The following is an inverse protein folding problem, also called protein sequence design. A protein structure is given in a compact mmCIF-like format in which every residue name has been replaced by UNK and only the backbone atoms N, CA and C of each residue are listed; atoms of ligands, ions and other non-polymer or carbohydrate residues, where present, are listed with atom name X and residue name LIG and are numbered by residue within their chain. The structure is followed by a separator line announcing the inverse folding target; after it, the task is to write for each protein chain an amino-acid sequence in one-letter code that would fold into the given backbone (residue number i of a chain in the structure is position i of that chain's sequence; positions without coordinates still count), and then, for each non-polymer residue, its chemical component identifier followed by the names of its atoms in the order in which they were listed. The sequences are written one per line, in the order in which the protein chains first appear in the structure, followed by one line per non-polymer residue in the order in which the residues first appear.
data_IF_836724289731
#
_entry.id   IF_836724289731
#
_cell.length_a   1.000
_cell.length_b   1.000
_cell.length_c   1.000
_cell.angle_alpha   90.00
_cell.angle_beta   90.00
_cell.angle_gamma   90.00
#
_symmetry.space_group_name_H-M   'P 1'
#
loop_
_entity.id
_entity.type
_entity.pdbx_description
1 polymer ?
#
# COMPACT_ATOMS: atom_id res chain seq x y z
N UNK A 1 -57.97 -44.77 -46.72
CA UNK A 1 -57.89 -44.30 -45.18
C UNK A 1 -56.51 -44.94 -44.85
N UNK A 2 -55.21 -45.85 -45.21
CA UNK A 2 -54.01 -45.85 -44.60
C UNK A 2 -53.16 -44.50 -44.57
N UNK A 3 -53.04 -43.63 -45.66
CA UNK A 3 -52.03 -42.56 -45.78
C UNK A 3 -52.81 -41.45 -45.21
N UNK A 4 -53.70 -41.21 -45.14
CA UNK A 4 -54.09 -39.76 -43.96
C UNK A 4 -53.74 -39.99 -42.63
N UNK A 5 -53.51 -41.38 -42.04
CA UNK A 5 -53.08 -41.59 -40.72
C UNK A 5 -51.21 -41.42 -40.58
N UNK A 6 -50.96 -42.33 -41.34
CA UNK A 6 -49.49 -41.31 -41.58
C UNK A 6 -49.21 -40.20 -41.64
N UNK A 7 -50.00 -39.45 -42.28
CA UNK A 7 -49.42 -37.75 -42.58
C UNK A 7 -49.81 -37.46 -41.63
N UNK A 8 -51.03 -37.58 -40.68
CA UNK A 8 -51.41 -37.02 -39.48
C UNK A 8 -49.94 -37.02 -38.40
N UNK A 9 -49.57 -38.69 -38.10
CA UNK A 9 -49.02 -38.89 -37.40
C UNK A 9 -46.98 -38.15 -37.44
N UNK A 10 -46.83 -37.95 -38.94
CA UNK A 10 -45.54 -37.25 -39.39
C UNK A 10 -45.87 -35.55 -38.64
N UNK A 11 -47.12 -35.01 -39.08
CA UNK A 11 -46.92 -33.96 -38.78
C UNK A 11 -47.17 -33.52 -36.92
N UNK A 12 -47.71 -34.05 -36.35
CA UNK A 12 -47.34 -34.20 -35.02
C UNK A 12 -45.76 -34.86 -34.52
N UNK A 13 -45.25 -35.24 -34.63
CA UNK A 13 -43.88 -35.65 -34.53
C UNK A 13 -43.11 -34.42 -34.98
N UNK A 14 -43.15 -33.86 -36.03
CA UNK A 14 -42.77 -32.37 -36.67
C UNK A 14 -42.82 -31.51 -35.52
N UNK A 15 -44.39 -31.26 -35.19
CA UNK A 15 -44.66 -30.50 -33.99
C UNK A 15 -44.16 -30.68 -32.93
N UNK A 16 -43.84 -31.73 -32.23
CA UNK A 16 -42.86 -32.51 -31.06
C UNK A 16 -41.49 -31.56 -31.60
N UNK A 17 -40.58 -32.26 -32.41
CA UNK A 17 -39.81 -31.95 -32.59
C UNK A 17 -38.97 -30.65 -32.41
N UNK A 18 -40.15 -29.79 -33.92
CA UNK A 18 -40.04 -28.33 -33.27
C UNK A 18 -40.01 -27.44 -31.90
N UNK A 19 -41.30 -28.12 -31.03
CA UNK A 19 -41.14 -28.02 -29.71
C UNK A 19 -39.87 -27.94 -29.02
N UNK A 20 -38.87 -29.25 -29.15
CA UNK A 20 -38.41 -29.77 -28.18
C UNK A 20 -36.87 -28.71 -28.34
N UNK A 21 -36.67 -28.79 -30.03
CA UNK A 21 -35.46 -27.66 -30.64
C UNK A 21 -35.53 -26.42 -29.59
N UNK A 22 -36.70 -26.30 -30.07
CA UNK A 22 -36.65 -24.39 -29.16
C UNK A 22 -36.67 -24.16 -28.18
N UNK A 23 -37.09 -25.51 -27.33
CA UNK A 23 -37.07 -25.54 -25.72
C UNK A 23 -35.79 -25.48 -25.29
N UNK A 24 -34.67 -26.40 -25.88
CA UNK A 24 -33.36 -26.91 -25.96
C UNK A 24 -32.74 -25.36 -26.69
N UNK A 25 -32.94 -24.50 -27.35
CA UNK A 25 -32.42 -23.13 -27.81
C UNK A 25 -32.39 -22.28 -27.06
N UNK A 26 -33.90 -22.37 -26.27
CA UNK A 26 -34.34 -21.56 -25.53
C UNK A 26 -32.92 -21.52 -23.89
N UNK A 27 -33.19 -22.30 -23.75
CA UNK A 27 -32.50 -23.10 -22.42
C UNK A 27 -30.45 -22.52 -22.55
N UNK A 28 -30.07 -22.83 -23.41
CA UNK A 28 -29.03 -22.37 -24.25
C UNK A 28 -28.70 -21.38 -24.21
N UNK A 29 -29.28 -20.19 -24.52
CA UNK A 29 -29.15 -19.11 -25.09
C UNK A 29 -29.68 -18.48 -23.14
N UNK A 30 -30.86 -18.58 -22.59
CA UNK A 30 -30.55 -18.41 -21.03
C UNK A 30 -29.21 -18.68 -20.24
N UNK A 31 -28.85 -19.73 -20.06
CA UNK A 31 -27.07 -20.21 -19.82
C UNK A 31 -26.13 -19.25 -19.98
N UNK A 32 -26.02 -19.37 -21.68
CA UNK A 32 -25.30 -18.44 -22.10
C UNK A 32 -25.58 -16.86 -21.51
N UNK A 33 -26.52 -16.40 -21.13
CA UNK A 33 -26.79 -15.22 -21.14
C UNK A 33 -26.36 -15.17 -19.18
N UNK A 34 -26.64 -16.16 -18.41
CA UNK A 34 -26.63 -16.59 -16.79
C UNK A 34 -25.31 -16.27 -17.13
N UNK A 35 -24.30 -17.72 -17.16
CA UNK A 35 -23.15 -17.16 -17.62
C UNK A 35 -22.25 -15.58 -18.00
N UNK A 36 -22.71 -14.86 -18.95
CA UNK A 36 -22.15 -13.77 -19.42
C UNK A 36 -22.39 -12.80 -18.35
N UNK A 37 -23.65 -12.77 -17.34
CA UNK A 37 -23.71 -12.16 -16.74
C UNK A 37 -22.95 -12.51 -15.38
N UNK A 38 -22.77 -13.43 -14.67
CA UNK A 38 -22.05 -13.77 -13.99
C UNK A 38 -20.50 -13.65 -14.04
N UNK A 39 -20.02 -13.92 -15.47
CA UNK A 39 -18.61 -13.20 -16.05
C UNK A 39 -18.48 -12.49 -15.51
N UNK A 40 -19.00 -11.24 -16.04
CA UNK A 40 -19.11 -9.68 -15.80
C UNK A 40 -19.26 -9.34 -14.35
N UNK A 41 -20.27 -9.93 -13.64
CA UNK A 41 -19.93 -9.56 -12.36
C UNK A 41 -19.08 -9.69 -11.70
N UNK A 42 -18.32 -10.92 -11.83
CA UNK A 42 -17.37 -11.53 -11.44
C UNK A 42 -15.54 -10.65 -12.00
N UNK A 43 -15.75 -10.00 -13.49
CA UNK A 43 -14.76 -9.51 -13.82
C UNK A 43 -14.61 -8.18 -13.19
N UNK A 44 -14.91 -7.65 -12.41
CA UNK A 44 -15.17 -6.43 -11.63
C UNK A 44 -14.89 -6.89 -10.09
N UNK A 45 -14.97 -8.03 -9.65
CA UNK A 45 -14.85 -8.13 -8.36
C UNK A 45 -13.13 -7.73 -8.26
N UNK A 46 -12.11 -8.38 -8.61
CA UNK A 46 -11.03 -8.09 -8.17
C UNK A 46 -10.36 -7.14 -8.02
N UNK A 47 -10.96 -5.81 -8.84
CA UNK A 47 -11.14 -4.10 -8.90
C UNK A 47 -11.66 -3.59 -7.20
N UNK A 48 -12.82 -4.35 -6.97
CA UNK A 48 -13.48 -3.69 -5.50
C UNK A 48 -12.66 -4.57 -4.37
N UNK A 49 -11.98 -5.66 -4.96
CA UNK A 49 -10.79 -6.40 -3.57
C UNK A 49 -9.25 -5.86 -3.46
N UNK A 50 -9.04 -4.95 -4.08
CA UNK A 50 -7.52 -4.22 -4.09
C UNK A 50 -7.63 -2.79 -4.03
N UNK A 51 -7.89 -2.77 -3.39
CA UNK A 51 -8.04 -0.62 -3.61
C UNK A 51 -6.25 0.00 -3.13
N UNK A 52 -5.50 -0.96 -2.19
CA UNK A 52 -4.20 -0.64 -2.25
C UNK A 52 -3.49 -1.11 -3.42
N UNK A 53 -2.28 -0.49 -3.69
CA UNK A 53 -1.27 -0.72 -4.69
C UNK A 53 -0.52 -2.31 -4.18
N UNK A 54 0.22 -3.06 -5.23
CA UNK A 54 0.22 -4.28 -4.96
C UNK A 54 2.13 -3.95 -4.58
N UNK A 55 2.50 -4.59 -3.98
CA UNK A 55 3.90 -4.79 -3.70
C UNK A 55 4.50 -4.97 -4.71
N UNK A 56 4.32 -5.53 -5.59
CA UNK A 56 4.97 -5.30 -7.15
C UNK A 56 4.93 -4.20 -7.85
N UNK A 57 3.91 -3.86 -7.85
CA UNK A 57 3.68 -2.42 -8.46
C UNK A 57 4.68 -1.15 -8.05
N UNK A 58 4.24 -1.15 -6.47
CA UNK A 58 5.21 -0.39 -5.89
C UNK A 58 6.80 -0.18 -5.87
N UNK A 59 7.24 -1.70 -6.25
CA UNK A 59 8.67 -2.17 -6.20
C UNK A 59 9.03 -2.00 -7.58
N UNK A 60 8.67 -2.04 -8.59
CA UNK A 60 8.48 -2.00 -10.15
C UNK A 60 8.63 0.19 -10.42
N UNK A 61 7.90 0.24 -9.89
CA UNK A 61 7.87 2.02 -9.13
C UNK A 61 9.01 2.52 -8.68
N UNK A 62 9.27 2.17 -8.09
CA UNK A 62 10.69 2.32 -7.15
C UNK A 62 11.69 1.81 -7.93
N UNK A 63 11.53 0.93 -8.71
CA UNK A 63 12.99 0.61 -9.37
C UNK A 63 12.94 1.33 -10.49
N UNK A 64 11.84 1.71 -11.16
CA UNK A 64 12.12 2.57 -12.19
C UNK A 64 12.24 4.08 -12.27
N UNK A 65 12.16 4.53 -11.09
CA UNK A 65 12.21 5.58 -10.39
C UNK A 65 13.41 5.92 -9.54
N UNK A 66 14.02 5.12 -9.27
CA UNK A 66 15.02 5.26 -7.97
C UNK A 66 16.02 5.98 -7.32
N UNK A 67 16.43 7.22 -8.76
CA UNK A 67 17.28 8.32 -8.30
C UNK A 67 16.17 9.12 -7.94
N UNK A 68 15.13 9.02 -8.36
CA UNK A 68 14.21 10.44 -7.88
C UNK A 68 13.25 10.24 -6.58
N UNK A 69 13.37 8.99 -6.09
CA UNK A 69 13.13 8.58 -4.97
C UNK A 69 14.54 8.95 -3.90
N UNK A 70 15.47 8.59 -3.93
CA UNK A 70 16.55 9.30 -3.83
C UNK A 70 16.92 10.73 -3.38
N UNK A 71 16.72 11.65 -4.48
CA UNK A 71 16.64 12.46 -4.87
C UNK A 71 15.12 13.55 -3.07
N UNK A 72 14.54 13.24 -3.57
CA UNK A 72 13.28 13.38 -2.72
C UNK A 72 13.63 13.34 -1.13
N UNK A 73 14.09 12.17 -0.74
CA UNK A 73 15.03 11.83 0.42
C UNK A 73 16.08 12.65 0.68
N UNK A 74 17.02 12.73 -0.21
CA UNK A 74 18.28 14.25 -0.41
C UNK A 74 17.78 15.87 0.39
N UNK A 75 16.53 15.61 -0.42
CA UNK A 75 15.88 17.15 -0.66
C UNK A 75 15.29 17.53 0.75
N UNK A 76 14.79 16.37 1.40
CA UNK A 76 14.36 16.69 3.01
C UNK A 76 14.88 16.39 3.87
N UNK A 77 15.98 16.16 3.88
CA UNK A 77 17.06 15.63 4.57
C UNK A 77 18.36 16.57 4.94
N UNK A 78 18.50 17.29 3.45
CA UNK A 78 19.68 18.11 3.42
C UNK A 78 19.50 19.76 2.68
N UNK A 79 18.20 19.58 2.09
CA UNK A 79 18.07 21.10 1.74
C UNK A 79 17.75 21.54 2.40
N UNK A 80 18.50 22.47 2.97
CA UNK A 80 17.91 23.66 4.34
C UNK A 80 16.88 24.55 3.34
N UNK A 81 16.97 25.00 2.22
CA UNK A 81 15.82 25.75 1.52
C UNK A 81 14.97 25.87 1.69
N UNK A 82 14.32 24.37 1.47
CA UNK A 82 12.79 23.89 1.00
C UNK A 82 12.39 23.91 2.77
N UNK A 83 11.20 24.45 3.13
CA UNK A 83 10.41 24.90 4.27
C UNK A 83 10.00 23.33 4.55
N UNK A 84 9.95 23.26 5.43
CA UNK A 84 9.12 22.07 6.35
C UNK A 84 8.07 22.85 7.32
N UNK A 85 6.58 22.30 7.35
CA UNK A 85 5.53 22.37 8.06
C UNK A 85 5.51 21.23 9.28
N UNK A 86 5.59 20.96 10.41
CA UNK A 86 5.51 20.42 11.20
C UNK A 86 6.70 19.48 10.82
N UNK A 87 6.31 18.16 10.58
CA UNK A 87 7.49 17.40 10.10
C UNK A 87 7.45 16.86 8.62
N UNK A 88 6.45 17.65 7.51
CA UNK A 88 6.23 17.51 6.10
C UNK A 88 6.93 17.86 5.23
N UNK A 89 7.58 17.91 4.21
CA UNK A 89 8.26 18.61 3.15
C UNK A 89 6.83 19.35 2.54
N UNK A 90 7.32 20.96 2.26
CA UNK A 90 6.29 21.71 1.89
C UNK A 90 6.87 21.59 0.38
N UNK A 91 6.43 21.09 -1.07
CA UNK A 91 6.95 21.06 -2.16
C UNK A 91 6.94 22.45 -2.60
N UNK A 92 7.96 22.46 -2.99
CA UNK A 92 7.75 23.71 -4.40
C UNK A 92 7.51 23.12 -5.95
N UNK A 93 7.05 24.20 -7.42
CA UNK A 93 6.49 23.04 -7.97
C UNK A 93 7.55 21.96 -8.90
N UNK A 94 8.78 22.26 -8.61
CA UNK A 94 9.71 21.37 -8.99
C UNK A 94 10.03 20.24 -8.38
N UNK A 95 9.27 20.28 -7.21
CA UNK A 95 9.51 19.36 -6.21
C UNK A 95 7.80 18.48 -6.30
N UNK A 96 7.10 19.23 -6.51
CA UNK A 96 5.84 18.59 -6.93
C UNK A 96 5.87 17.83 -8.23
N UNK A 97 6.41 18.34 -9.21
CA UNK A 97 6.82 17.52 -10.81
C UNK A 97 7.73 15.74 -10.22
N UNK A 98 8.53 16.02 -9.46
CA UNK A 98 9.31 14.82 -9.07
C UNK A 98 8.30 14.19 -8.46
N UNK A 99 7.63 14.42 -7.28
CA UNK A 99 6.32 13.57 -6.60
C UNK A 99 5.38 12.94 -7.61
N UNK A 100 4.98 13.50 -8.36
CA UNK A 100 4.07 13.50 -9.30
C UNK A 100 4.51 12.09 -10.25
N UNK A 101 5.68 12.40 -10.96
CA UNK A 101 6.59 10.99 -11.52
C UNK A 101 6.62 9.39 -10.87
N UNK A 102 6.74 9.85 -9.68
CA UNK A 102 6.95 8.67 -8.68
C UNK A 102 5.87 8.54 -8.29
N UNK A 103 4.65 8.66 -8.51
CA UNK A 103 3.21 8.80 -7.35
C UNK A 103 3.46 8.37 -5.65
N UNK A 104 4.02 9.77 -5.69
CA UNK A 104 4.37 10.19 -4.19
C UNK A 104 3.32 11.36 -4.00
N UNK A 105 2.75 11.50 -3.02
CA UNK A 105 1.56 12.52 -2.22
C UNK A 105 2.82 13.76 -1.48
N UNK A 106 3.61 12.76 -0.85
CA UNK A 106 3.94 13.48 0.57
C UNK A 106 4.91 12.71 0.61
N UNK A 107 6.05 13.72 1.70
CA UNK A 107 7.23 13.67 1.97
C UNK A 107 7.39 14.14 3.45
N UNK A 108 7.07 13.07 4.67
CA UNK A 108 7.57 13.53 5.86
C UNK A 108 8.64 12.69 6.57
N UNK A 109 9.15 12.92 7.96
CA UNK A 109 10.36 12.46 8.47
C UNK A 109 8.87 11.11 9.47
N UNK A 110 9.86 10.09 9.70
CA UNK A 110 9.61 9.28 10.36
C UNK A 110 8.94 9.38 12.15
N UNK A 111 9.66 10.27 12.11
CA UNK A 111 9.70 10.52 13.75
C UNK A 111 10.63 9.89 14.82
N UNK A 112 11.60 9.05 14.42
CA UNK A 112 12.51 8.92 14.51
C UNK A 112 13.86 9.64 14.93
N UNK A 113 14.74 9.37 15.37
CA UNK A 113 16.35 9.50 15.83
C UNK A 113 17.31 8.81 15.59
N UNK A 114 18.12 8.40 14.10
CA UNK A 114 18.77 7.40 13.95
C UNK A 114 20.32 7.69 14.56
N UNK A 115 20.54 8.17 15.31
CA UNK A 115 21.98 8.71 15.94
C UNK A 115 23.15 7.93 15.68
N UNK A 116 24.21 8.58 14.84
CA UNK A 116 25.41 7.60 15.05
C UNK A 116 26.11 7.69 16.37
N UNK A 117 26.84 6.96 15.80
CA UNK A 117 27.85 5.83 14.94
C UNK A 117 26.52 4.23 15.23
N UNK A 118 26.14 4.16 16.36
CA UNK A 118 25.11 3.01 16.89
C UNK A 118 23.61 3.24 16.99
N UNK A 119 22.72 3.52 16.50
CA UNK A 119 21.59 3.99 16.60
C UNK A 119 20.92 3.23 18.15
N UNK A 120 21.21 2.17 18.21
CA UNK A 120 20.99 1.43 19.02
C UNK A 120 22.02 1.00 20.35
N UNK A 121 22.79 1.75 20.81
CA UNK A 121 23.33 2.26 21.92
C UNK A 121 22.79 2.64 23.29
N UNK A 122 23.02 2.06 24.41
CA UNK A 122 22.53 2.79 25.47
C UNK A 122 23.09 4.16 25.97
N UNK A 123 24.08 4.38 25.21
CA UNK A 123 24.65 5.48 25.23
C UNK A 123 24.03 6.95 24.50
N UNK A 124 22.92 6.37 23.81
CA UNK A 124 22.28 7.25 23.10
C UNK A 124 21.26 7.64 24.13
N UNK A 125 20.34 6.74 25.06
CA UNK A 125 19.74 7.16 25.63
C UNK A 125 20.29 8.14 26.80
N UNK A 126 21.27 8.50 27.01
CA UNK A 126 22.23 9.30 27.61
C UNK A 126 22.30 10.58 26.68
N UNK A 127 22.75 10.83 25.29
CA UNK A 127 22.56 11.88 24.51
C UNK A 127 21.44 12.39 24.38
N UNK A 128 20.62 11.69 24.47
CA UNK A 128 18.86 12.36 24.22
C UNK A 128 18.49 12.84 25.53
N UNK A 129 18.81 12.57 26.74
CA UNK A 129 18.88 13.73 27.82
C UNK A 129 19.32 14.55 28.24
N UNK A 130 21.01 14.51 27.66
CA UNK A 130 21.91 15.30 28.11
C UNK A 130 21.19 16.92 27.09
N UNK A 131 20.83 16.37 25.54
CA UNK A 131 20.42 17.62 24.78
C UNK A 131 19.19 17.48 24.24
N UNK A 132 18.33 18.12 25.33
CA UNK A 132 17.26 18.72 25.65
C UNK A 132 16.72 19.51 24.25
N UNK A 133 17.41 20.16 23.58
CA UNK A 133 17.08 21.34 22.60
C UNK A 133 16.19 20.42 21.25
N UNK A 134 17.10 19.49 21.23
CA UNK A 134 16.61 18.57 19.83
C UNK A 134 15.67 17.72 20.31
N UNK A 135 14.81 17.48 21.58
CA UNK A 135 14.21 16.19 22.29
C UNK A 135 12.73 16.92 22.90
N UNK A 136 12.86 18.06 23.45
CA UNK A 136 11.63 18.28 24.31
C UNK A 136 11.05 20.33 24.55
N UNK A 137 10.00 20.21 23.70
CA UNK A 137 8.98 20.92 24.39
C UNK A 137 7.51 20.50 23.69
N UNK A 138 6.51 20.19 24.13
CA UNK A 138 5.28 20.02 23.47
C UNK A 138 5.23 18.21 22.93
N UNK A 139 5.88 17.62 22.78
CA UNK A 139 5.47 16.50 22.18
C UNK A 139 5.73 16.09 20.35
N UNK A 140 6.04 17.24 20.17
CA UNK A 140 6.64 17.57 18.46
C UNK A 140 8.16 17.61 18.90
N UNK A 141 8.50 16.72 17.88
CA UNK A 141 10.52 16.73 17.40
C UNK A 141 10.57 18.25 16.56
N UNK A 142 11.75 18.82 17.42
CA UNK A 142 12.14 20.00 16.43
C UNK A 142 12.74 19.22 15.32
N UNK A 143 11.99 19.86 14.04
CA UNK A 143 12.29 19.26 12.48
C UNK A 143 13.56 20.34 11.82
N UNK A 144 14.56 21.07 12.94
CA UNK A 144 15.83 21.41 12.23
C UNK A 144 16.07 20.83 11.17
N UNK A 145 16.86 21.53 10.36
CA UNK A 145 17.96 20.89 9.24
C UNK A 145 18.91 20.00 10.09
N UNK A 146 19.12 19.69 11.08
CA UNK A 146 20.10 18.58 11.90
C UNK A 146 19.11 17.70 12.17
N UNK A 147 17.73 17.62 12.66
CA UNK A 147 17.27 16.27 13.43
C UNK A 147 16.53 16.26 12.15
N UNK A 148 16.65 16.09 10.72
CA UNK A 148 16.05 16.23 9.29
C UNK A 148 17.07 15.21 9.03
N UNK A 149 18.60 15.32 9.06
CA UNK A 149 19.62 14.35 8.52
C UNK A 149 20.02 13.35 9.22
N UNK A 150 18.71 12.90 10.52
CA UNK A 150 19.22 11.92 11.37
C UNK A 150 17.31 11.09 11.30
N UNK A 151 16.73 11.77 10.59
CA UNK A 151 15.02 11.03 10.62
C UNK A 151 14.99 10.11 9.47
N UNK A 152 14.24 9.02 9.67
CA UNK A 152 13.80 8.16 8.41
C UNK A 152 12.74 9.34 7.80
N UNK A 153 12.79 8.50 5.94
CA UNK A 153 11.56 9.73 5.64
C UNK A 153 10.88 8.59 4.91
N UNK A 154 9.55 9.15 5.66
CA UNK A 154 8.22 8.21 4.94
C UNK A 154 8.07 8.81 3.30
N UNK A 155 7.34 8.48 2.71
CA UNK A 155 7.03 8.48 1.35
C UNK A 155 5.57 8.51 0.89
N UNK A 156 4.23 9.03 1.24
CA UNK A 156 2.77 8.54 0.67
C UNK A 156 2.90 8.53 -0.68
N UNK A 157 2.00 6.92 -1.33
CA UNK A 157 2.14 6.56 -2.15
C UNK A 157 0.57 6.97 -2.54
N UNK A 158 0.73 7.76 -3.78
CA UNK A 158 -0.85 8.60 -4.56
C UNK A 158 -1.92 6.82 -4.98
N UNK A 159 -2.66 6.90 -4.50
CA UNK A 159 -3.64 5.68 -5.07
C UNK A 159 -5.15 6.36 -4.86
N UNK A 160 -6.14 5.73 -5.44
CA UNK A 160 -6.97 6.64 -6.05
C UNK A 160 -8.39 6.35 -4.61
N UNK A 161 -8.70 5.03 -4.44
CA UNK A 161 -9.34 4.71 -3.63
C UNK A 161 -8.82 4.97 -2.15
N UNK A 162 -8.82 5.35 -1.18
CA UNK A 162 -8.91 4.77 0.38
C UNK A 162 -9.52 3.65 1.15
N UNK A 163 -8.90 2.89 1.41
CA UNK A 163 -9.58 1.97 2.34
C UNK A 163 -9.98 2.26 4.00
N UNK A 164 -11.12 2.01 4.09
CA UNK A 164 -11.17 1.72 5.96
C UNK A 164 -11.19 0.30 6.45
N UNK A 165 -10.70 -0.01 7.52
CA UNK A 165 -11.07 -1.04 7.99
C UNK A 165 -11.66 -1.34 9.54
N UNK A 166 -12.80 -1.39 10.15
CA UNK A 166 -13.59 -0.89 11.22
C UNK A 166 -13.30 0.76 11.18
N UNK A 167 -13.71 1.56 10.39
CA UNK A 167 -13.34 2.83 10.30
C UNK A 167 -12.13 3.30 10.67
N UNK A 168 -10.62 2.56 10.90
CA UNK A 168 -9.17 3.00 10.43
C UNK A 168 -9.13 3.23 8.98
N UNK A 169 -8.46 4.06 8.32
CA UNK A 169 -7.71 4.36 7.43
C UNK A 169 -6.44 3.63 7.62
N UNK A 170 -6.63 2.49 6.16
CA UNK A 170 -5.26 1.47 5.78
C UNK A 170 -4.63 2.75 4.73
N UNK A 171 -2.61 3.08 5.30
CA UNK A 171 -2.13 3.43 4.03
C UNK A 171 -1.30 2.60 3.74
N UNK A 172 -0.21 2.66 2.83
CA UNK A 172 1.27 1.95 1.82
C UNK A 172 1.69 3.36 1.71
N UNK A 173 3.01 3.49 2.23
CA UNK A 173 4.24 4.13 1.85
C UNK A 173 5.18 3.73 1.49
N UNK A 174 6.67 4.23 1.06
CA UNK A 174 7.59 3.88 1.00
C UNK A 174 8.37 4.59 2.11
N UNK A 175 9.36 3.80 2.45
CA UNK A 175 10.03 4.14 4.58
C UNK A 175 11.58 4.24 3.72
N UNK A 176 12.02 5.05 3.82
CA UNK A 176 13.68 5.09 3.98
C UNK A 176 14.34 5.49 5.55
N UNK A 177 15.31 4.41 5.88
CA UNK A 177 15.59 4.20 7.03
C UNK A 177 17.76 5.14 7.04
N UNK A 178 17.75 5.68 7.29
CA UNK A 178 19.12 6.28 7.05
C UNK A 178 20.33 5.65 7.86
N UNK A 179 19.88 4.49 8.27
CA UNK A 179 21.24 3.65 8.61
C UNK A 179 20.31 2.10 8.43
N UNK A 180 21.27 0.79 8.61
CA UNK A 180 20.82 -0.34 8.14
C UNK A 180 20.15 -1.06 9.42
N UNK A 181 18.60 -1.24 9.48
CA UNK A 181 17.81 -1.11 10.49
C UNK A 181 18.19 -2.55 11.22
N UNK A 182 18.70 -3.22 12.08
CA UNK A 182 18.76 -4.13 13.64
C UNK A 182 17.37 -5.27 12.99
N UNK A 183 17.16 -6.49 12.61
CA UNK A 183 16.10 -7.22 12.50
C UNK A 183 16.18 -8.30 13.32
N UNK A 184 15.22 -8.75 14.08
CA UNK A 184 15.71 -9.86 15.50
C UNK A 184 14.06 -10.12 14.80
N UNK A 185 14.36 -11.94 14.42
CA UNK A 185 13.00 -12.45 14.60
C UNK A 185 11.75 -12.01 13.94
N UNK A 186 12.29 -11.26 12.26
CA UNK A 186 11.36 -10.92 11.48
C UNK A 186 10.57 -9.42 12.19
N UNK A 187 10.91 -8.84 13.55
CA UNK A 187 10.91 -7.62 13.85
C UNK A 187 11.78 -6.51 13.45
N UNK A 188 11.15 -5.35 12.80
CA UNK A 188 12.15 -4.23 12.74
C UNK A 188 12.55 -3.40 13.90
N UNK A 189 13.36 -2.84 14.57
CA UNK A 189 14.12 -2.23 15.20
C UNK A 189 14.21 -1.14 15.09
N UNK A 190 13.25 -0.08 15.85
CA UNK A 190 13.70 1.29 16.32
C UNK A 190 14.74 1.65 17.08
N UNK A 191 15.26 3.13 16.79
CA UNK A 191 16.06 3.25 18.15
C UNK A 191 15.83 4.07 19.20
N UNK A 192 14.70 4.54 19.13
CA UNK A 192 13.68 4.84 20.33
C UNK A 192 13.05 3.81 21.01
N UNK A 193 12.31 4.10 22.15
CA UNK A 193 11.18 2.77 23.26
C UNK A 193 10.38 2.36 21.91
N UNK A 194 10.15 1.07 22.47
CA UNK A 194 9.13 0.09 21.51
C UNK A 194 8.33 1.13 21.75
N UNK A 195 7.74 1.79 20.22
CA UNK A 195 6.15 1.50 19.93
C UNK A 195 5.78 0.68 20.32
N UNK A 196 4.28 0.79 21.04
CA UNK A 196 3.46 -0.09 21.13
C UNK A 196 2.73 -0.42 19.40
N UNK A 197 3.42 -1.47 19.58
CA UNK A 197 2.56 -1.80 17.72
C UNK A 197 3.91 -2.80 16.92
N UNK A 198 3.18 -3.27 16.09
CA UNK A 198 4.09 -4.72 15.53
C UNK A 198 4.74 -4.54 14.39
N UNK A 199 6.02 -4.16 14.60
CA UNK A 199 6.90 -3.92 13.15
C UNK A 199 7.04 -4.80 13.02
N UNK A 200 6.75 -5.67 12.51
CA UNK A 200 6.98 -6.85 11.48
C UNK A 200 7.37 -6.89 10.15
N UNK A 201 8.72 -7.78 9.79
CA UNK A 201 8.73 -7.74 8.42
C UNK A 201 7.71 -8.95 8.03
N UNK A 202 6.81 -9.25 7.07
CA UNK A 202 6.37 -9.66 5.94
C UNK A 202 7.06 -10.19 4.86
N UNK A 203 6.65 -11.10 4.46
CA UNK A 203 6.97 -11.43 2.68
C UNK A 203 6.54 -10.75 1.67
N UNK A 204 4.56 -10.75 2.21
CA UNK A 204 3.85 -9.56 1.32
C UNK A 204 3.31 -8.91 2.31
N UNK A 205 2.86 -7.02 1.45
CA UNK A 205 1.85 -6.63 2.29
C UNK A 205 0.68 -6.53 1.20
N UNK A 206 0.12 -7.49 0.19
CA UNK A 206 -0.35 -7.42 -0.51
C UNK A 206 -2.02 -7.91 0.04
N UNK A 207 -1.72 -9.08 1.06
CA UNK A 207 -2.50 -9.19 2.26
C UNK A 207 -2.72 -8.87 3.44
N UNK A 208 -4.45 -8.52 4.29
CA UNK A 208 -4.30 -8.29 5.37
C UNK A 208 -4.08 -9.34 6.47
N UNK A 209 -3.58 -9.40 7.67
CA UNK A 209 -3.34 -10.10 8.30
C UNK A 209 -4.08 -10.07 9.06
N UNK A 210 -4.73 -11.44 9.65
CA UNK A 210 -6.03 -11.01 10.43
C UNK A 210 -5.78 -10.35 11.89
N UNK A 211 -4.24 -10.56 12.68
CA UNK A 211 -4.27 -9.72 13.70
C UNK A 211 -3.48 -8.19 13.57
N UNK A 212 -4.06 -7.62 12.35
CA UNK A 212 -3.71 -6.18 12.46
C UNK A 212 -4.23 -5.16 13.39
N UNK A 213 -3.73 -5.03 14.44
CA UNK A 213 -4.22 -4.00 15.67
C UNK A 213 -4.73 -2.54 15.14
N UNK A 214 -4.62 -1.94 15.55
CA UNK A 214 -5.20 -0.46 15.60
C UNK A 214 -3.44 0.62 15.81
N UNK A 215 -3.18 1.07 15.22
CA UNK A 215 -1.75 1.45 14.99
C UNK A 215 -0.50 0.56 14.50
N UNK A 216 -0.97 -0.53 14.40
CA UNK A 216 0.11 -1.56 13.93
C UNK A 216 0.33 -1.25 12.23
N UNK A 217 2.25 -1.25 12.07
CA UNK A 217 2.56 -1.27 11.03
C UNK A 217 3.17 -2.62 10.48
N UNK A 218 3.43 -2.92 8.90
CA UNK A 218 3.75 -3.99 8.83
C UNK A 218 5.07 -3.66 7.99
N UNK A 219 6.10 -4.06 7.37
CA UNK A 219 7.51 -4.04 6.60
C UNK A 219 7.26 -4.77 5.70
N UNK A 220 7.95 -4.44 4.11
CA UNK A 220 8.41 -5.40 3.44
C UNK A 220 9.68 -4.30 2.88
N UNK A 221 10.41 -5.28 2.74
CA UNK A 221 12.01 -4.61 2.68
C UNK A 221 12.06 -4.92 1.01
N UNK A 222 12.36 -4.04 0.54
CA UNK A 222 12.97 -3.74 -0.97
C UNK A 222 14.13 -3.76 -0.99
N UNK A 223 15.28 -2.67 -0.01
CA UNK A 223 17.00 -2.75 -0.16
C UNK A 223 17.04 -3.01 1.48
N UNK A 224 18.39 -2.96 1.82
CA UNK A 224 18.57 -2.79 3.35
C UNK A 224 18.43 -1.65 3.65
N UNK A 225 17.99 -0.38 2.80
CA UNK A 225 17.37 1.23 3.67
C UNK A 225 15.76 1.33 3.20
N UNK A 226 15.31 0.57 2.87
CA UNK A 226 14.12 0.54 1.65
C UNK A 226 13.01 -0.25 2.08
N UNK A 227 11.46 -0.04 2.33
CA UNK A 227 10.87 -0.56 2.75
C UNK A 227 9.53 -0.19 2.14
N UNK A 228 8.60 -1.26 2.11
CA UNK A 228 7.02 -0.38 1.97
C UNK A 228 6.77 -0.75 3.46
N UNK A 229 6.02 0.18 3.98
CA UNK A 229 5.06 0.09 5.16
C UNK A 229 3.86 0.20 4.58
N UNK A 230 2.60 -0.52 5.32
CA UNK A 230 1.42 -0.48 4.93
C UNK A 230 1.05 0.23 6.97
N UNK A 231 0.29 1.16 6.83
CA UNK A 231 -0.47 0.95 8.83
C UNK A 231 -1.26 1.66 8.70
N UNK A 232 -2.12 0.70 9.72
CA UNK A 232 -3.43 1.20 10.25
C UNK A 232 -3.91 2.18 11.10
N UNK A 233 -4.34 3.33 10.18
CA UNK A 233 -4.55 4.75 10.92
C UNK A 233 -5.93 5.11 11.12
N UNK A 234 -5.95 5.66 12.79
CA UNK A 234 -7.42 6.39 13.11
C UNK A 234 -7.65 7.33 12.42
#
# INVERSE_FOLDING_TARGET
MSQDAHAKQRLTWLKVLLCLGLSIFLLFTACYLLFFLAFYSFADLPLLFRPLPSDEEMIANFQDHRTEFERLVWIYQQDSRVPVEFNSLIPTPEINTIMRRVNVSSVSADGYQWIPPDPYSRDIDIIKRKSPKCFQRGGYLHYDAQSRKLSGVLLGYTYGKKITIEGNLISKKYYYIPFVPKVTNRNLSFPTTPMAGYNRITESLNNYPQEFGQYDCLYKQIEPHWFIVMCRIQ
#
